data_IF_365895394688
#
_entry.id   IF_365895394688
#
_cell.length_a   1.000
_cell.length_b   1.000
_cell.length_c   1.000
_cell.angle_alpha   90.00
_cell.angle_beta   90.00
_cell.angle_gamma   90.00
#
_symmetry.space_group_name_H-M   'P 1'
#
loop_
_entity.id
_entity.type
_entity.pdbx_description
1 polymer ?
#
# COMPACT_ATOMS: atom_id res chain seq x y z
N UNK A 1 -14.75 -1.04 12.77
CA UNK A 1 -14.45 -2.87 12.09
C UNK A 1 -15.51 -3.06 11.59
N UNK A 2 -15.19 -3.84 10.73
CA UNK A 2 -16.38 -4.99 9.79
C UNK A 2 -17.26 -3.75 9.29
N UNK A 3 -17.14 -2.39 8.66
CA UNK A 3 -17.88 -1.45 7.90
C UNK A 3 -17.79 -1.11 6.75
N UNK A 4 -17.84 -1.67 6.06
CA UNK A 4 -17.41 -0.80 4.36
C UNK A 4 -17.93 0.34 4.27
N UNK A 5 -17.29 1.52 4.03
CA UNK A 5 -17.51 2.60 3.22
C UNK A 5 -18.19 2.01 1.91
N UNK A 6 -19.74 2.75 1.83
CA UNK A 6 -19.98 1.62 0.51
C UNK A 6 -20.70 3.19 -0.79
N UNK A 7 -20.96 4.54 0.34
CA UNK A 7 -20.58 5.77 -0.68
C UNK A 7 -20.67 7.13 0.74
N UNK A 8 -20.68 8.11 -0.33
CA UNK A 8 -20.43 9.43 0.86
C UNK A 8 -21.61 10.23 0.67
N UNK A 9 -22.35 10.60 1.87
CA UNK A 9 -23.53 11.73 1.89
C UNK A 9 -23.32 13.01 1.41
N UNK A 10 -23.83 13.43 0.72
CA UNK A 10 -23.75 15.14 0.04
C UNK A 10 -25.07 15.69 0.61
N UNK A 11 -24.73 17.00 0.91
CA UNK A 11 -25.65 17.98 0.92
C UNK A 11 -25.09 19.21 -0.07
N UNK A 12 -25.75 19.31 -0.91
CA UNK A 12 -24.88 19.97 -2.68
C UNK A 12 -23.48 19.48 -3.04
N UNK A 13 -22.60 20.43 -2.72
CA UNK A 13 -21.48 19.81 -2.86
C UNK A 13 -20.57 19.20 -1.81
N UNK A 14 -21.26 19.62 -0.47
CA UNK A 14 -20.71 19.20 0.47
C UNK A 14 -20.45 17.92 0.77
N UNK A 15 -19.45 17.10 1.28
CA UNK A 15 -19.44 16.13 1.81
C UNK A 15 -19.77 15.93 3.45
N UNK A 16 -21.63 15.44 3.70
CA UNK A 16 -21.55 15.82 5.51
C UNK A 16 -21.51 13.82 5.65
N UNK A 17 -21.07 12.96 5.20
CA UNK A 17 -21.37 11.61 5.67
C UNK A 17 -21.18 10.39 5.12
N UNK A 18 -21.19 9.51 5.84
CA UNK A 18 -21.11 7.79 5.16
C UNK A 18 -21.92 6.80 4.78
N UNK A 19 -22.19 5.94 3.81
CA UNK A 19 -22.95 4.95 3.92
C UNK A 19 -22.16 3.61 4.35
N UNK A 20 -22.70 3.05 5.33
CA UNK A 20 -21.77 1.86 6.05
C UNK A 20 -22.59 0.60 5.52
N UNK A 21 -21.68 -0.58 5.18
CA UNK A 21 -22.28 -1.99 5.28
C UNK A 21 -21.68 -2.56 6.14
N UNK A 22 -22.13 -3.24 7.25
CA UNK A 22 -21.83 -4.12 7.85
C UNK A 22 -21.39 -5.01 7.08
N UNK A 23 -20.14 -6.00 7.21
CA UNK A 23 -19.27 -7.04 6.41
C UNK A 23 -20.00 -8.35 7.21
N UNK A 24 -20.57 -8.33 8.31
CA UNK A 24 -20.84 -9.77 9.28
C UNK A 24 -22.18 -10.01 8.83
N UNK A 25 -22.99 -8.91 9.08
CA UNK A 25 -24.56 -9.24 9.04
C UNK A 25 -25.31 -8.43 7.49
N UNK A 26 -24.38 -7.72 6.45
CA UNK A 26 -25.30 -6.86 6.00
C UNK A 26 -26.02 -5.70 6.31
N UNK A 27 -25.71 -5.61 7.49
CA UNK A 27 -26.75 -4.33 8.03
C UNK A 27 -26.31 -2.76 7.55
N UNK A 28 -27.12 -1.93 6.97
CA UNK A 28 -27.03 -0.90 6.22
C UNK A 28 -26.91 0.14 7.55
N UNK A 29 -26.03 1.31 7.50
CA UNK A 29 -25.96 2.79 8.60
C UNK A 29 -25.72 3.91 8.38
N UNK A 30 -26.03 4.77 8.39
CA UNK A 30 -25.30 6.79 8.09
C UNK A 30 -24.55 6.49 9.02
N UNK A 31 -23.29 7.95 8.78
CA UNK A 31 -22.85 8.29 10.06
C UNK A 31 -22.82 9.95 8.96
N UNK A 32 -23.16 10.79 10.14
CA UNK A 32 -22.76 12.35 9.50
C UNK A 32 -21.78 12.75 10.34
N UNK A 33 -21.02 13.72 9.88
CA UNK A 33 -19.97 14.75 10.46
C UNK A 33 -19.25 15.47 10.06
N UNK A 34 -18.70 16.87 10.08
CA UNK A 34 -18.59 17.78 10.23
C UNK A 34 -17.28 18.00 8.23
N UNK A 35 -16.42 16.99 9.08
CA UNK A 35 -15.39 16.54 8.04
C UNK A 35 -15.30 14.96 8.04
N UNK A 36 -15.14 14.36 6.78
CA UNK A 36 -14.78 13.18 6.48
C UNK A 36 -13.41 13.20 6.10
N UNK A 37 -12.85 12.28 6.81
CA UNK A 37 -11.36 11.72 5.71
C UNK A 37 -11.11 10.48 5.47
N UNK A 38 -10.97 10.35 4.42
CA UNK A 38 -10.64 9.57 3.43
C UNK A 38 -9.32 8.76 3.62
N UNK A 39 -9.01 8.06 4.69
CA UNK A 39 -7.60 7.20 5.44
C UNK A 39 -7.89 5.82 4.40
N UNK A 40 -8.49 5.66 3.26
CA UNK A 40 -8.57 4.67 2.78
C UNK A 40 -7.45 3.56 1.72
N UNK A 41 -6.28 4.55 1.66
CA UNK A 41 -4.62 3.90 1.60
C UNK A 41 -4.98 3.44 0.28
N UNK A 42 -4.81 2.31 -0.32
CA UNK A 42 -4.50 1.69 -1.96
C UNK A 42 -6.45 1.84 -2.54
N UNK A 43 -7.02 1.91 -1.52
CA UNK A 43 -8.87 2.00 -2.05
C UNK A 43 -9.11 3.31 -1.72
N UNK A 44 -8.12 4.38 -1.22
CA UNK A 44 -8.82 5.80 -1.61
C UNK A 44 -9.38 6.53 -2.45
N UNK A 45 -8.63 6.17 -3.62
CA UNK A 45 -9.14 6.25 -4.86
C UNK A 45 -10.71 5.72 -5.18
N UNK A 46 -10.79 5.14 -4.85
CA UNK A 46 -12.50 4.76 -4.32
C UNK A 46 -13.52 5.61 -3.94
N UNK A 47 -12.84 5.80 -2.56
CA UNK A 47 -13.77 6.28 -2.28
C UNK A 47 -13.73 7.97 -2.45
N UNK A 48 -12.78 8.48 -3.05
CA UNK A 48 -12.44 10.01 -3.77
C UNK A 48 -13.84 10.02 -4.73
N UNK A 49 -13.49 8.96 -5.64
CA UNK A 49 -14.34 8.76 -6.67
C UNK A 49 -16.00 8.80 -6.04
N UNK A 50 -16.11 8.73 -5.04
CA UNK A 50 -17.45 8.29 -4.62
C UNK A 50 -18.36 9.76 -4.36
N UNK A 51 -17.08 10.79 -3.81
CA UNK A 51 -17.28 12.49 -3.82
C UNK A 51 -16.97 13.11 -5.06
N UNK A 52 -17.11 12.35 -6.51
CA UNK A 52 -16.11 12.77 -7.63
C UNK A 52 -15.14 13.77 -7.76
N UNK A 53 -14.28 13.39 -7.13
CA UNK A 53 -12.92 13.29 -6.92
C UNK A 53 -12.36 12.63 -7.43
N UNK A 54 -10.68 13.11 -7.77
CA UNK A 54 -9.86 12.10 -8.67
C UNK A 54 -8.60 12.16 -8.14
N UNK A 55 -8.14 10.70 -7.70
CA UNK A 55 -7.24 11.10 -6.83
C UNK A 55 -6.35 9.67 -7.48
N UNK A 56 -4.81 10.26 -8.16
CA UNK A 56 -3.74 9.74 -9.03
C UNK A 56 -3.47 9.09 -8.45
N UNK A 57 -3.51 7.32 -8.15
CA UNK A 57 -2.54 6.68 -7.41
C UNK A 57 -1.90 5.64 -8.57
N UNK A 58 -0.71 5.81 -7.67
CA UNK A 58 0.35 4.26 -8.23
C UNK A 58 0.49 2.87 -7.72
N UNK A 59 -0.57 1.70 -7.39
CA UNK A 59 -0.19 1.09 -7.05
C UNK A 59 0.64 0.34 -7.37
N UNK A 60 1.47 0.33 -6.57
CA UNK A 60 3.45 -0.09 -6.54
C UNK A 60 2.85 -1.64 -4.92
N UNK A 61 3.03 -2.66 -5.68
CA UNK A 61 3.20 -3.56 -5.67
C UNK A 61 4.89 -4.14 -4.98
N UNK A 62 4.91 -4.63 -3.78
CA UNK A 62 6.24 -4.87 -3.00
C UNK A 62 6.03 -6.38 -2.64
N UNK A 63 6.53 -7.46 -2.73
CA UNK A 63 6.92 -9.00 -2.11
C UNK A 63 8.05 -9.21 -1.16
N UNK A 64 7.87 -9.61 -0.35
CA UNK A 64 9.04 -10.11 0.82
C UNK A 64 8.75 -11.46 0.62
N UNK A 65 10.17 -12.05 0.85
CA UNK A 65 10.30 -13.13 1.56
C UNK A 65 10.38 -13.64 3.36
N UNK A 66 10.08 -14.54 3.45
CA UNK A 66 10.38 -14.61 4.97
C UNK A 66 10.91 -16.19 5.49
N UNK A 67 12.38 -16.29 6.38
CA UNK A 67 13.05 -17.33 6.40
C UNK A 67 13.08 -17.85 7.67
N UNK A 68 12.90 -19.13 7.54
CA UNK A 68 12.70 -19.28 8.53
C UNK A 68 14.53 -19.79 10.02
N UNK A 69 15.21 -19.03 9.48
CA UNK A 69 16.78 -18.76 10.54
C UNK A 69 16.46 -17.59 10.71
N UNK A 70 17.08 -16.86 11.51
CA UNK A 70 17.35 -15.21 12.07
C UNK A 70 19.05 -15.48 11.39
N UNK A 71 19.32 -15.61 10.31
CA UNK A 71 20.45 -15.29 9.54
C UNK A 71 21.76 -13.78 9.54
N UNK A 72 20.57 -12.45 10.26
CA UNK A 72 21.25 -11.25 10.48
C UNK A 72 21.12 -10.86 11.45
N UNK A 73 21.65 -9.76 12.43
CA UNK A 73 21.48 -9.32 14.02
C UNK A 73 20.63 -7.88 13.88
N UNK A 74 21.42 -7.64 12.55
CA UNK A 74 21.16 -5.84 12.64
C UNK A 74 20.44 -6.16 10.82
N UNK A 75 19.96 -4.70 10.72
CA UNK A 75 19.43 -4.66 9.31
C UNK A 75 20.62 -3.99 8.17
N UNK A 76 20.94 -5.12 6.98
CA UNK A 76 21.97 -4.64 6.42
C UNK A 76 20.98 -4.28 5.09
N UNK A 77 21.55 -3.08 4.71
CA UNK A 77 21.17 -2.23 3.46
C UNK A 77 22.17 -2.22 2.60
N UNK A 78 22.36 -2.29 0.76
CA UNK A 78 23.08 -2.45 -0.21
C UNK A 78 23.69 -0.90 -0.43
N UNK A 79 23.22 0.12 0.12
CA UNK A 79 23.33 1.63 0.12
C UNK A 79 23.62 1.91 -1.53
N UNK A 80 22.51 1.47 -2.03
CA UNK A 80 22.75 1.98 -4.06
C UNK A 80 21.54 3.02 -3.97
N UNK A 81 21.37 2.84 -5.33
CA UNK A 81 20.20 3.34 -5.89
C UNK A 81 19.02 2.36 -5.75
N UNK A 82 17.86 2.79 -5.06
CA UNK A 82 17.01 1.94 -4.64
C UNK A 82 16.69 1.04 -6.03
N UNK A 83 16.71 -0.60 -5.32
CA UNK A 83 16.70 -2.08 -6.78
C UNK A 83 15.97 -2.63 -5.50
N UNK A 84 15.72 -3.96 -6.15
CA UNK A 84 15.02 -5.30 -5.51
C UNK A 84 15.99 -5.83 -4.42
N UNK A 85 15.25 -6.38 -3.75
CA UNK A 85 16.06 -6.91 -2.26
C UNK A 85 17.09 -6.47 -1.77
N UNK A 86 17.11 -5.58 -1.42
CA UNK A 86 17.98 -4.48 -0.82
C UNK A 86 18.10 -4.38 0.75
N UNK A 87 16.88 -5.01 1.23
CA UNK A 87 17.14 -4.66 2.80
C UNK A 87 16.66 -6.12 3.29
N UNK A 88 17.78 -6.47 3.81
CA UNK A 88 17.28 -7.61 4.73
C UNK A 88 17.49 -7.53 6.29
N UNK A 89 16.00 -7.73 6.69
CA UNK A 89 15.22 -7.13 8.26
C UNK A 89 15.25 -8.30 8.91
N UNK A 90 15.93 -8.40 10.13
CA UNK A 90 16.21 -9.43 11.35
C UNK A 90 14.77 -9.17 12.02
N UNK A 91 13.80 -10.41 12.03
CA UNK A 91 13.05 -10.36 13.04
C UNK A 91 13.88 -11.05 14.46
N UNK A 92 12.37 -11.83 15.11
CA UNK A 92 12.59 -12.50 16.67
C UNK A 92 13.33 -13.30 16.22
N UNK A 93 13.05 -14.74 15.45
CA UNK A 93 13.83 -15.83 15.07
C UNK A 93 14.21 -16.48 13.56
N UNK A 94 13.18 -15.19 13.16
CA UNK A 94 13.50 -15.31 11.30
C UNK A 94 14.35 -13.81 10.55
N UNK A 95 14.25 -13.93 9.61
CA UNK A 95 14.95 -12.99 8.68
C UNK A 95 13.90 -12.51 7.38
N UNK A 96 13.79 -11.33 6.97
CA UNK A 96 12.88 -11.19 6.04
C UNK A 96 13.60 -10.53 4.65
N UNK A 97 13.67 -10.76 3.78
CA UNK A 97 14.57 -9.99 2.41
C UNK A 97 13.56 -9.08 1.78
N UNK A 98 13.59 -8.46 1.24
CA UNK A 98 12.63 -7.36 0.37
C UNK A 98 12.84 -6.41 0.06
N UNK A 99 12.58 -5.83 -1.15
CA UNK A 99 11.20 -5.48 -1.52
C UNK A 99 11.37 -5.64 -3.15
N UNK A 100 10.64 -6.36 -3.74
CA UNK A 100 10.53 -6.01 -5.31
C UNK A 100 9.31 -4.73 -5.39
N UNK A 101 9.55 -4.18 -6.59
CA UNK A 101 8.79 -3.08 -6.91
C UNK A 101 8.25 -3.22 -8.23
N UNK A 102 6.97 -3.04 -8.42
CA UNK A 102 6.39 -3.06 -9.76
C UNK A 102 4.95 -2.34 -9.41
N UNK A 103 4.35 -1.87 -10.42
CA UNK A 103 2.59 -1.36 -11.17
C UNK A 103 1.83 -2.58 -11.19
N UNK A 104 1.17 -2.74 -10.70
CA UNK A 104 0.01 -3.30 -10.77
C UNK A 104 -1.43 -2.42 -10.74
N UNK A 105 -2.58 -3.20 -11.64
CA UNK A 105 -3.68 -2.66 -12.33
C UNK A 105 -4.68 -3.11 -11.05
N UNK A 106 -5.32 -1.75 -10.97
CA UNK A 106 -5.97 -1.62 -9.52
C UNK A 106 -7.28 -2.51 -9.47
N UNK A 107 -7.98 -3.63 -10.31
CA UNK A 107 -8.06 -4.61 -10.31
C UNK A 107 -7.89 -6.12 -9.69
N UNK A 108 -6.38 -5.90 -9.18
CA UNK A 108 -5.35 -7.23 -8.75
C UNK A 108 -5.06 -6.69 -7.76
N UNK A 109 -5.58 -5.05 -7.13
CA UNK A 109 -5.22 -4.78 -5.96
C UNK A 109 -5.76 -6.00 -4.65
N UNK A 110 -6.64 -6.66 -4.75
CA UNK A 110 -7.39 -7.33 -3.92
C UNK A 110 -6.91 -8.92 -3.58
N UNK A 111 -6.61 -9.07 -4.69
CA UNK A 111 -6.07 -10.81 -4.85
C UNK A 111 -4.27 -10.63 -4.67
N UNK A 112 -3.35 -9.62 -4.31
CA UNK A 112 -1.82 -9.81 -4.48
C UNK A 112 -1.45 -11.57 -4.18
N UNK A 113 -0.81 -11.93 -5.50
CA UNK A 113 -0.15 -13.07 -5.50
C UNK A 113 1.45 -12.89 -5.31
N UNK A 114 2.04 -13.53 -4.76
CA UNK A 114 3.96 -13.02 -5.12
C UNK A 114 4.09 -14.65 -6.18
N UNK A 115 4.50 -14.15 -7.15
CA UNK A 115 5.11 -14.78 -8.39
C UNK A 115 5.72 -15.78 -8.27
N UNK A 116 6.34 -16.90 -8.69
CA UNK A 116 8.07 -18.06 -8.77
C UNK A 116 8.87 -16.72 -9.11
N UNK A 117 8.93 -15.90 -10.14
CA UNK A 117 9.78 -15.25 -10.84
C UNK A 117 10.39 -13.89 -10.03
N UNK A 118 9.27 -13.58 -8.75
CA UNK A 118 9.72 -12.75 -7.90
C UNK A 118 10.26 -13.23 -6.56
N UNK A 119 9.91 -14.72 -6.25
CA UNK A 119 10.84 -15.17 -5.33
C UNK A 119 12.31 -15.50 -5.73
N UNK A 120 12.49 -15.84 -7.13
CA UNK A 120 13.74 -16.08 -7.83
C UNK A 120 14.54 -15.06 -7.47
N UNK A 121 13.97 -13.95 -7.83
CA UNK A 121 14.64 -12.47 -8.08
C UNK A 121 14.99 -12.50 -6.62
N UNK A 122 13.80 -12.08 -5.77
CA UNK A 122 14.49 -12.12 -3.91
C UNK A 122 15.80 -12.57 -3.79
N UNK A 123 15.56 -13.91 -4.23
CA UNK A 123 16.43 -14.83 -3.54
C UNK A 123 18.18 -14.53 -4.46
N UNK A 124 17.85 -14.41 -5.50
CA UNK A 124 19.12 -14.45 -6.28
C UNK A 124 19.90 -12.77 -5.49
N UNK A 125 18.78 -11.55 -5.46
CA UNK A 125 19.62 -10.43 -4.94
C UNK A 125 19.93 -10.39 -3.60
N UNK A 126 19.00 -10.96 -2.97
CA UNK A 126 19.12 -11.62 -1.25
C UNK A 126 20.39 -12.60 -0.66
N UNK A 127 20.63 -13.11 -1.91
CA UNK A 127 22.42 -14.02 -1.65
C UNK A 127 23.64 -12.98 -1.62
N UNK A 128 23.53 -12.29 -2.56
CA UNK A 128 24.35 -11.03 -2.16
C UNK A 128 24.81 -10.24 -0.95
N UNK A 129 23.18 -10.03 -0.14
CA UNK A 129 23.63 -9.65 1.33
C UNK A 129 24.19 -10.57 2.08
N UNK A 130 23.31 -12.28 2.25
CA UNK A 130 23.55 -12.56 2.75
C UNK A 130 23.21 -14.28 2.01
N UNK A 131 25.20 -15.06 2.27
CA UNK A 131 24.72 -16.38 1.15
C UNK A 131 24.53 -17.48 1.60
N UNK A 132 23.98 -17.35 2.85
CA UNK A 132 23.31 -18.31 3.33
C UNK A 132 21.57 -18.54 3.38
N UNK A 133 21.26 -17.43 2.85
CA UNK A 133 19.54 -17.17 2.29
C UNK A 133 19.76 -18.13 0.86
N UNK A 134 20.66 -18.71 0.20
CA UNK A 134 20.96 -19.97 -0.65
C UNK A 134 20.15 -20.80 -0.15
N UNK A 135 20.37 -21.19 1.20
CA UNK A 135 20.33 -23.11 1.93
C UNK A 135 19.17 -22.74 2.65
N UNK A 136 18.29 -21.07 3.22
CA UNK A 136 17.63 -20.88 4.51
C UNK A 136 16.27 -21.69 3.93
N UNK A 137 15.48 -21.93 4.42
CA UNK A 137 14.19 -22.60 4.33
C UNK A 137 13.43 -21.35 4.13
N UNK A 138 12.69 -21.07 3.40
CA UNK A 138 11.67 -19.79 2.88
C UNK A 138 10.22 -20.84 3.45
N UNK A 139 9.88 -19.64 4.61
CA UNK A 139 8.52 -20.22 5.55
C UNK A 139 7.44 -19.40 4.39
N UNK A 140 7.38 -18.33 4.29
CA UNK A 140 6.31 -17.17 3.43
C UNK A 140 6.39 -16.55 2.62
N UNK A 141 5.77 -16.23 1.35
CA UNK A 141 6.59 -15.03 0.72
C UNK A 141 4.97 -14.34 0.96
N UNK A 142 4.93 -13.22 0.67
CA UNK A 142 3.49 -12.03 0.99
C UNK A 142 4.40 -10.75 -0.46
N UNK A 143 2.96 -10.27 -0.47
CA UNK A 143 2.76 -8.87 -0.97
C UNK A 143 2.02 -8.01 -0.70
N UNK A 144 2.26 -6.53 -0.86
CA UNK A 144 1.26 -5.52 -0.23
C UNK A 144 1.61 -4.22 -1.65
N UNK A 145 0.44 -3.64 -1.44
CA UNK A 145 0.25 -2.53 -2.29
C UNK A 145 1.10 -1.39 -1.74
N UNK A 146 2.02 -0.35 -2.26
CA UNK A 146 1.55 0.99 -1.70
C UNK A 146 1.16 2.05 -2.46
N UNK A 147 0.09 2.92 -1.53
CA UNK A 147 -0.74 3.78 -2.43
C UNK A 147 0.15 5.27 -2.67
N UNK A 148 1.17 5.21 -3.50
CA UNK A 148 1.62 6.32 -4.15
C UNK A 148 1.14 7.03 -4.67
N UNK A 149 1.49 8.56 -4.80
CA UNK A 149 0.12 9.57 -5.61
C UNK A 149 1.53 10.20 -6.51
N UNK A 150 1.27 10.07 -7.54
CA UNK A 150 2.25 10.17 -9.00
C UNK A 150 1.53 11.38 -9.78
N UNK A 151 2.22 11.96 -10.77
CA UNK A 151 1.91 12.63 -11.59
C UNK A 151 3.02 11.59 -12.81
N UNK A 152 3.48 10.60 -12.40
CA UNK A 152 4.50 10.44 -13.41
C UNK A 152 4.61 8.65 -13.71
N UNK A 153 5.53 8.46 -15.23
CA UNK A 153 5.74 7.02 -15.46
C UNK A 153 6.27 6.33 -15.18
N UNK A 154 6.60 6.34 -14.17
CA UNK A 154 7.84 5.02 -14.01
C UNK A 154 7.23 3.62 -13.52
N UNK A 155 7.53 2.76 -14.38
CA UNK A 155 7.09 1.57 -14.27
C UNK A 155 7.33 0.66 -12.89
N UNK A 156 8.02 1.53 -12.21
CA UNK A 156 8.50 1.06 -10.77
C UNK A 156 8.09 1.62 -9.86
N UNK A 157 8.15 2.76 -9.76
CA UNK A 157 7.06 3.51 -8.80
C UNK A 157 8.10 3.93 -7.52
N UNK A 158 9.43 3.40 -7.96
CA UNK A 158 10.71 3.78 -7.14
C UNK A 158 11.59 4.85 -6.64
N UNK A 159 10.97 6.25 -7.93
CA UNK A 159 11.22 7.38 -8.07
C UNK A 159 10.04 8.74 -7.04
N UNK A 160 9.10 8.20 -7.53
CA UNK A 160 7.78 8.63 -7.02
C UNK A 160 7.97 8.76 -5.18
N UNK A 161 7.88 10.11 -4.78
CA UNK A 161 7.83 10.49 -3.54
C UNK A 161 6.79 9.66 -2.64
N UNK A 162 7.24 8.71 -1.48
CA UNK A 162 6.56 7.79 -0.47
C UNK A 162 6.24 8.88 0.41
N UNK A 163 6.44 10.48 0.73
CA UNK A 163 6.09 11.35 1.77
C UNK A 163 4.18 10.82 2.05
N UNK A 164 3.96 11.45 3.38
CA UNK A 164 2.80 11.89 3.49
C UNK A 164 2.23 12.67 2.08
N UNK A 165 0.73 12.49 1.97
CA UNK A 165 -0.31 13.51 0.65
C UNK A 165 -1.39 13.82 1.60
N UNK A 166 -1.68 14.59 1.87
CA UNK A 166 -2.98 15.22 2.53
C UNK A 166 -3.58 16.32 1.31
N UNK A 167 -4.94 15.50 0.72
CA UNK A 167 -5.45 16.55 -0.17
C UNK A 167 -6.68 17.04 -0.06
N UNK A 168 -7.15 18.53 0.24
CA UNK A 168 -8.05 18.82 1.08
C UNK A 168 -8.94 19.38 -0.38
N UNK A 169 -9.78 18.62 -0.66
CA UNK A 169 -11.09 18.37 -1.84
C UNK A 169 -12.01 19.89 -2.20
N UNK A 170 -11.84 20.70 -0.84
CA UNK A 170 -13.11 21.62 -0.71
C UNK A 170 -11.68 23.18 -1.96
N UNK A 171 -10.80 22.81 -1.69
CA UNK A 171 -9.39 24.08 -2.30
C UNK A 171 -9.25 23.15 -4.15
N UNK A 172 -9.47 22.04 -3.94
CA UNK A 172 -8.44 21.46 -5.19
C UNK A 172 -10.05 20.97 -5.85
N UNK A 173 -11.12 20.60 -5.69
CA UNK A 173 -11.62 19.87 -6.77
C UNK A 173 -13.45 20.77 -6.40
N UNK A 174 -13.42 22.01 -5.19
CA UNK A 174 -14.73 22.58 -4.99
C UNK A 174 -15.71 21.27 -4.14
N UNK A 175 -15.08 20.58 -3.42
CA UNK A 175 -16.30 19.74 -2.65
C UNK A 175 -15.77 19.70 -1.13
N UNK A 176 -16.23 20.35 -0.05
CA UNK A 176 -15.83 21.17 1.49
C UNK A 176 -16.52 19.85 2.11
N UNK A 177 -15.94 19.41 2.75
CA UNK A 177 -16.06 18.31 4.29
C UNK A 177 -15.69 17.27 3.49
N UNK A 178 -14.37 17.32 2.68
CA UNK A 178 -13.77 15.69 2.27
C UNK A 178 -11.98 16.17 2.22
N UNK A 179 -11.54 15.53 3.18
CA UNK A 179 -10.26 15.35 2.50
C UNK A 179 -9.46 13.69 2.74
N UNK A 180 -8.36 13.78 1.44
CA UNK A 180 -7.99 12.42 1.58
C UNK A 180 -6.20 12.25 1.96
N UNK A 181 -6.33 11.64 2.94
CA UNK A 181 -4.79 11.22 3.13
C UNK A 181 -4.34 10.12 2.50
N UNK A 182 -3.27 10.09 1.61
CA UNK A 182 -2.69 8.74 1.85
C UNK A 182 -1.01 8.62 1.34
N UNK A 183 -0.17 8.12 1.37
CA UNK A 183 1.23 7.94 0.84
C UNK A 183 2.34 6.60 1.51
N UNK A 184 2.95 6.55 0.95
CA UNK A 184 3.84 5.34 0.61
C UNK A 184 4.80 4.56 1.78
N UNK A 185 4.25 5.40 2.90
CA UNK A 185 4.94 5.38 4.18
C UNK A 185 4.04 5.31 5.42
N UNK A 186 4.10 4.13 6.32
CA UNK A 186 3.60 3.69 7.61
C UNK A 186 5.04 4.18 8.30
N UNK A 187 4.63 5.48 9.68
CA UNK A 187 5.87 5.77 10.43
C UNK A 187 4.92 5.71 11.62
#
# INVERSE_FOLDING_TARGET
TYHEVTNLIKDGDRVVGVELVNTNDGSRCQRYADLVINAGGIWGHKIAAMAGATVNMFPAKGALLIFGHRVNNIVINRCRKPADADILVPGDTISLIGTTSSRVPYDQIDDMKVTPQEVDLLLREGQKLAPSLATTRILRAYAGVRPLVAADNDPSGRSISRGIVCLDHETRDGIPGFITITGGKLM
#
